data_IF_784875297235
#
_entry.id   IF_784875297235
#
_cell.length_a   1.000
_cell.length_b   1.000
_cell.length_c   1.000
_cell.angle_alpha   90.00
_cell.angle_beta   90.00
_cell.angle_gamma   90.00
#
_symmetry.space_group_name_H-M   'P 1'
#
loop_
_entity.id
_entity.type
_entity.pdbx_description
1 polymer ?
#
# COMPACT_ATOMS: atom_id res chain seq x y z
N UNK A 1 20.72 0.49 -1.09
CA UNK A 1 20.22 -0.64 -1.99
C UNK A 1 18.54 -0.45 -1.33
N UNK A 2 17.81 -0.52 -2.30
CA UNK A 2 16.43 -0.35 -2.35
C UNK A 2 15.72 -1.79 -2.14
N UNK A 3 15.06 -2.29 -0.99
CA UNK A 3 14.76 -3.70 -0.59
C UNK A 3 13.78 -3.98 -1.30
N UNK A 4 13.02 -5.43 -2.36
CA UNK A 4 12.37 -4.91 -2.54
C UNK A 4 10.87 -4.87 -2.42
N UNK A 5 10.55 -4.87 -0.68
CA UNK A 5 9.46 -4.45 -0.07
C UNK A 5 9.13 -3.06 -0.51
N UNK A 6 10.00 -1.92 -0.16
CA UNK A 6 10.55 -0.93 -0.30
C UNK A 6 9.81 -0.41 -1.47
N UNK A 7 10.32 -0.96 -2.68
CA UNK A 7 9.62 -0.40 -3.91
C UNK A 7 8.24 -0.85 -4.05
N UNK A 8 7.74 -2.55 -3.90
CA UNK A 8 6.51 -2.87 -3.89
C UNK A 8 5.72 -1.60 -2.84
N UNK A 9 5.90 -1.27 -2.01
CA UNK A 9 5.43 -0.58 -1.31
C UNK A 9 4.75 1.01 -1.85
N UNK A 10 6.18 1.44 -2.75
CA UNK A 10 5.92 2.89 -3.18
C UNK A 10 5.71 2.25 -4.33
N UNK A 11 5.31 1.22 -5.07
CA UNK A 11 4.16 1.09 -5.95
C UNK A 11 2.85 1.05 -5.65
N UNK A 12 2.70 0.46 -5.02
CA UNK A 12 1.45 0.52 -4.38
C UNK A 12 0.39 1.56 -4.14
N UNK A 13 1.28 2.03 -3.04
CA UNK A 13 0.93 4.08 -2.73
C UNK A 13 0.54 4.77 -3.93
N UNK A 14 1.99 4.60 -4.93
CA UNK A 14 2.01 5.59 -6.21
C UNK A 14 0.39 5.05 -7.51
N UNK A 15 0.46 3.37 -7.13
CA UNK A 15 -0.63 3.08 -8.18
C UNK A 15 -2.77 3.76 -7.28
N UNK A 16 -2.09 3.61 -5.54
CA UNK A 16 -3.14 3.93 -5.02
C UNK A 16 -4.09 5.44 -5.03
N UNK A 17 -2.78 6.22 -5.30
CA UNK A 17 -2.81 7.60 -5.52
C UNK A 17 -3.15 8.44 -6.95
N UNK A 18 -2.79 7.79 -7.64
CA UNK A 18 -2.88 8.14 -9.31
C UNK A 18 -5.09 7.71 -9.31
N UNK A 19 -5.29 6.90 -8.67
CA UNK A 19 -6.43 6.47 -8.55
C UNK A 19 -7.30 7.48 -7.61
N UNK A 20 -7.20 8.20 -7.33
CA UNK A 20 -7.20 9.41 -6.35
C UNK A 20 -8.41 8.23 -5.09
N UNK A 21 -7.72 6.68 -4.40
CA UNK A 21 -8.29 6.24 -3.53
C UNK A 21 -7.88 6.38 -2.35
N UNK A 22 -8.70 6.31 -1.20
CA UNK A 22 -7.98 6.09 0.31
C UNK A 22 -7.57 4.45 0.51
N UNK A 23 -6.73 4.46 0.96
CA UNK A 23 -6.54 3.01 2.14
C UNK A 23 -7.43 2.38 2.31
N UNK A 24 -8.71 3.04 2.83
CA UNK A 24 -9.43 2.00 3.33
C UNK A 24 -10.60 1.69 2.18
N UNK A 25 -10.59 2.15 0.82
CA UNK A 25 -11.26 1.79 -0.19
C UNK A 25 -10.69 0.91 -0.67
N UNK A 26 -9.28 1.22 -0.56
CA UNK A 26 -8.30 -0.40 -1.21
C UNK A 26 -8.53 -1.24 -0.34
N UNK A 27 -8.41 -1.24 1.07
CA UNK A 27 -8.57 -2.21 2.16
C UNK A 27 -9.77 -2.97 1.86
N UNK A 28 -10.66 -2.32 1.71
CA UNK A 28 -12.46 -2.82 1.50
C UNK A 28 -11.73 -3.82 0.57
N UNK A 29 -11.67 -3.20 -0.32
CA UNK A 29 -11.61 -4.22 -2.01
C UNK A 29 -11.11 -5.80 -2.15
N UNK A 30 -9.62 -4.95 -1.37
CA UNK A 30 -8.46 -6.15 -1.45
C UNK A 30 -8.96 -7.01 0.09
N UNK A 31 -10.32 -7.09 0.39
CA UNK A 31 -10.71 -7.57 2.00
C UNK A 31 -9.00 -7.76 3.09
N UNK A 32 -8.67 -6.81 3.33
CA UNK A 32 -7.70 -6.86 3.93
C UNK A 32 -7.81 -5.97 4.78
N UNK A 33 -7.19 -5.55 6.01
CA UNK A 33 -6.71 -4.79 7.45
C UNK A 33 -6.42 -3.07 7.06
N UNK A 34 -7.18 -1.87 7.06
CA UNK A 34 -6.13 -0.93 6.98
C UNK A 34 -4.76 -0.88 7.26
N UNK A 35 -4.42 -1.86 8.78
CA UNK A 35 -3.74 -1.50 9.02
C UNK A 35 -2.08 -2.19 8.53
N UNK A 36 -3.01 -3.27 7.78
CA UNK A 36 -1.85 -4.31 7.03
C UNK A 36 -1.64 -3.57 5.91
N UNK A 37 -2.54 -3.11 4.75
CA UNK A 37 -2.22 -2.21 4.04
C UNK A 37 -1.06 -0.95 4.08
N UNK A 38 -1.32 -0.53 5.37
CA UNK A 38 -0.51 0.85 5.69
C UNK A 38 0.79 0.52 6.13
N UNK A 39 1.08 -0.71 6.29
CA UNK A 39 2.48 -1.15 6.49
C UNK A 39 3.28 -1.69 5.75
N UNK A 40 2.59 -2.16 4.69
CA UNK A 40 2.90 -2.52 3.06
C UNK A 40 3.31 -1.59 2.58
N UNK A 41 2.62 -0.37 2.44
CA UNK A 41 2.80 0.75 1.74
C UNK A 41 4.18 1.59 2.17
N UNK A 42 4.50 1.56 3.45
CA UNK A 42 5.20 2.20 3.98
C UNK A 42 6.64 1.60 4.61
N UNK A 43 6.81 -0.13 4.07
CA UNK A 43 7.92 -0.86 3.61
C UNK A 43 8.09 -1.47 4.99
N UNK A 44 6.99 -1.56 5.84
CA UNK A 44 7.30 -1.80 7.56
C UNK A 44 6.66 -3.58 7.47
N UNK A 45 7.69 -4.48 6.59
CA UNK A 45 7.96 -5.54 7.63
C UNK A 45 8.75 -6.22 6.85
#
# INVERSE_FOLDING_TARGET
MVLVREAVGQTLRSARTSQNRTLRDVAREARVSLGYLSEVERGQK
#
